data_IF_893320894812
#
_entry.id   IF_893320894812
#
_cell.length_a   1.000
_cell.length_b   1.000
_cell.length_c   1.000
_cell.angle_alpha   90.00
_cell.angle_beta   90.00
_cell.angle_gamma   90.00
#
_symmetry.space_group_name_H-M   'P 1'
#
loop_
_entity.id
_entity.type
_entity.pdbx_description
1 polymer ?
#
# COMPACT_ATOMS: atom_id res chain seq x y z
N UNK A 1 9.63 -51.47 -3.32
CA UNK A 1 8.50 -51.62 -3.25
C UNK A 1 7.77 -50.09 -3.39
N UNK A 2 8.92 -48.86 -2.78
CA UNK A 2 8.53 -47.65 -2.83
C UNK A 2 8.87 -46.77 -4.24
N UNK A 3 10.41 -47.25 -4.62
CA UNK A 3 11.39 -46.90 -5.71
C UNK A 3 10.45 -47.26 -7.17
N UNK A 4 9.11 -48.36 -7.04
CA UNK A 4 8.61 -48.80 -8.49
C UNK A 4 7.55 -47.41 -8.50
N UNK A 5 6.94 -47.07 -6.82
CA UNK A 5 5.87 -46.01 -7.52
C UNK A 5 5.85 -45.04 -7.71
N UNK A 6 7.76 -44.49 -7.88
CA UNK A 6 7.99 -43.11 -8.74
C UNK A 6 7.97 -43.46 -9.96
N UNK A 7 8.61 -44.86 -10.52
CA UNK A 7 9.23 -45.20 -11.90
C UNK A 7 7.63 -44.95 -12.57
N UNK A 8 6.55 -45.74 -11.55
CA UNK A 8 5.11 -45.55 -12.75
C UNK A 8 4.60 -44.34 -12.84
N UNK A 9 4.67 -43.47 -11.69
CA UNK A 9 4.40 -42.25 -11.68
C UNK A 9 5.44 -41.22 -12.70
N UNK A 10 6.28 -41.01 -13.11
CA UNK A 10 7.32 -40.56 -13.53
C UNK A 10 7.95 -40.65 -14.86
N UNK A 11 8.13 -41.60 -15.10
CA UNK A 11 8.64 -42.55 -16.28
C UNK A 11 7.53 -42.90 -17.12
N UNK A 12 6.00 -43.61 -16.40
CA UNK A 12 5.51 -44.04 -17.20
C UNK A 12 4.38 -42.60 -17.31
N UNK A 13 4.37 -41.94 -16.46
CA UNK A 13 3.58 -40.95 -16.11
C UNK A 13 1.59 -41.63 -15.61
N UNK A 14 1.71 -42.50 -15.09
CA UNK A 14 0.33 -43.08 -14.16
C UNK A 14 0.65 -41.98 -13.22
N UNK A 15 -1.02 -41.54 -13.52
CA UNK A 15 -1.56 -40.20 -12.46
C UNK A 15 -2.27 -41.08 -11.00
N UNK A 16 -2.49 -41.93 -11.10
CA UNK A 16 -2.77 -42.88 -9.66
C UNK A 16 -1.82 -43.02 -9.11
N UNK A 17 -0.19 -43.61 -9.16
CA UNK A 17 1.03 -43.98 -8.82
C UNK A 17 1.20 -42.35 -8.60
N UNK A 18 1.32 -41.47 -9.54
CA UNK A 18 1.97 -39.94 -8.66
C UNK A 18 1.01 -39.62 -7.32
N UNK A 19 -0.24 -39.49 -7.69
CA UNK A 19 -1.11 -39.32 -6.63
C UNK A 19 -0.66 -39.92 -5.18
N UNK A 20 -0.67 -41.10 -4.94
CA UNK A 20 0.05 -42.37 -4.27
C UNK A 20 1.32 -41.40 -3.54
N UNK A 21 1.86 -40.98 -4.57
CA UNK A 21 3.77 -40.81 -4.00
C UNK A 21 3.08 -39.27 -3.05
N UNK A 22 2.12 -38.06 -3.64
CA UNK A 22 1.74 -37.10 -3.47
C UNK A 22 1.15 -37.41 -1.70
N UNK A 23 0.50 -38.04 -1.20
CA UNK A 23 -0.31 -38.71 -0.29
C UNK A 23 0.84 -39.12 0.41
N UNK A 24 1.74 -39.96 0.06
CA UNK A 24 2.87 -40.87 1.03
C UNK A 24 3.82 -39.41 1.67
N UNK A 25 4.22 -38.73 0.63
CA UNK A 25 5.50 -37.83 1.28
C UNK A 25 4.75 -36.57 1.33
N UNK A 26 3.79 -36.08 1.54
CA UNK A 26 3.05 -35.01 1.55
C UNK A 26 3.81 -34.74 3.22
N UNK A 27 3.49 -35.81 4.12
CA UNK A 27 3.82 -35.15 5.61
C UNK A 27 5.05 -34.86 5.68
N UNK A 28 6.18 -35.96 4.84
CA UNK A 28 7.48 -35.57 4.90
C UNK A 28 7.63 -34.19 4.52
N UNK A 29 7.54 -33.70 3.15
CA UNK A 29 7.44 -31.88 2.91
C UNK A 29 7.21 -31.17 4.05
N UNK A 30 6.20 -31.54 4.52
CA UNK A 30 5.72 -30.52 5.74
C UNK A 30 6.66 -30.50 7.08
N UNK A 31 7.04 -31.51 7.36
CA UNK A 31 8.19 -31.73 8.17
C UNK A 31 9.36 -31.05 8.04
N UNK A 32 10.08 -31.52 6.83
CA UNK A 32 11.12 -30.66 5.95
C UNK A 32 10.74 -28.99 6.11
N UNK A 33 9.43 -28.41 5.85
CA UNK A 33 9.46 -26.97 5.46
C UNK A 33 9.30 -26.54 6.95
N UNK A 34 8.86 -27.02 7.80
CA UNK A 34 8.76 -26.99 9.34
C UNK A 34 10.21 -26.33 10.46
N UNK A 35 11.25 -27.63 9.46
CA UNK A 35 12.99 -27.71 9.57
C UNK A 35 13.61 -26.62 9.18
N UNK A 36 12.97 -26.33 7.61
CA UNK A 36 13.97 -25.12 7.18
C UNK A 36 13.04 -23.54 7.54
N UNK A 37 12.21 -23.15 7.70
CA UNK A 37 11.53 -22.37 8.56
C UNK A 37 12.21 -22.12 10.18
N UNK A 38 12.55 -21.41 9.95
CA UNK A 38 12.81 -21.16 11.90
C UNK A 38 11.80 -20.59 12.17
N UNK A 39 10.39 -20.02 11.93
CA UNK A 39 9.41 -20.03 12.31
C UNK A 39 8.20 -20.80 11.90
N UNK A 40 7.31 -20.50 12.64
CA UNK A 40 5.76 -21.69 12.34
C UNK A 40 5.19 -21.23 10.87
N UNK A 41 5.12 -21.92 10.26
CA UNK A 41 4.59 -21.53 8.79
C UNK A 41 3.10 -22.02 8.72
N UNK A 42 2.25 -20.97 8.12
CA UNK A 42 0.34 -20.97 8.02
C UNK A 42 0.56 -22.50 6.91
N UNK A 43 -0.91 -23.36 7.31
CA UNK A 43 -1.45 -24.11 6.72
C UNK A 43 -1.61 -23.71 5.42
N UNK A 44 -1.93 -22.51 4.54
CA UNK A 44 -2.02 -22.14 3.14
C UNK A 44 -0.42 -22.22 2.55
N UNK A 45 0.35 -21.54 3.56
CA UNK A 45 1.97 -21.78 3.39
C UNK A 45 2.35 -22.61 2.85
N UNK A 46 2.35 -23.87 3.87
CA UNK A 46 2.83 -25.10 3.87
C UNK A 46 2.13 -25.95 2.48
N UNK A 47 1.31 -25.98 2.44
CA UNK A 47 0.59 -26.46 1.07
C UNK A 47 1.19 -26.30 -0.20
N UNK A 48 0.85 -24.36 -0.88
CA UNK A 48 1.46 -23.74 -1.63
C UNK A 48 3.34 -24.69 -1.70
N UNK A 49 4.24 -24.86 -0.83
CA UNK A 49 5.46 -24.85 -0.94
C UNK A 49 6.28 -26.30 -1.22
N UNK A 50 4.86 -27.58 -0.58
CA UNK A 50 4.42 -28.57 -1.23
C UNK A 50 4.24 -28.94 -2.09
N UNK A 51 3.25 -28.04 -2.78
CA UNK A 51 2.78 -28.28 -3.91
C UNK A 51 3.61 -27.59 -5.14
N UNK A 52 4.16 -26.88 -4.90
CA UNK A 52 5.21 -26.39 -5.70
C UNK A 52 6.72 -27.05 -6.05
N UNK A 53 7.24 -27.71 -4.52
CA UNK A 53 7.61 -29.22 -4.58
C UNK A 53 7.40 -30.24 -5.66
N UNK A 54 6.38 -30.75 -5.19
CA UNK A 54 5.85 -31.29 -6.42
C UNK A 54 5.69 -31.15 -7.84
N UNK A 55 5.47 -30.10 -8.10
CA UNK A 55 5.51 -29.77 -9.40
C UNK A 55 6.61 -29.58 -10.21
N UNK A 56 7.96 -29.13 -8.93
CA UNK A 56 8.98 -28.96 -9.46
C UNK A 56 9.66 -30.59 -9.51
N UNK A 57 9.53 -31.32 -9.08
CA UNK A 57 9.64 -32.54 -8.98
C UNK A 57 9.52 -33.48 -10.75
N UNK A 58 8.19 -33.17 -10.69
CA UNK A 58 7.37 -33.64 -11.85
C UNK A 58 8.12 -33.17 -13.16
N UNK A 59 8.29 -32.08 -13.21
CA UNK A 59 8.71 -31.14 -14.31
C UNK A 59 10.24 -31.13 -14.75
N UNK A 60 10.88 -31.44 -13.32
CA UNK A 60 12.72 -32.08 -13.85
C UNK A 60 12.68 -33.67 -13.98
N UNK A 61 11.95 -34.24 -13.74
CA UNK A 61 12.08 -35.86 -13.68
C UNK A 61 11.36 -36.16 -14.83
N UNK A 62 10.06 -35.84 -15.57
CA UNK A 62 9.35 -36.31 -16.69
C UNK A 62 10.62 -35.59 -17.80
N UNK A 63 11.00 -34.88 -17.90
CA UNK A 63 11.79 -34.32 -19.48
C UNK A 63 12.44 -35.40 -19.96
N UNK A 64 13.07 -36.68 -19.33
CA UNK A 64 13.35 -37.78 -20.22
C UNK A 64 12.29 -39.04 -19.43
N UNK A 65 11.72 -39.56 -20.38
CA UNK A 65 10.82 -41.00 -20.07
C UNK A 65 11.65 -41.88 -18.94
N UNK A 66 12.53 -41.90 -19.03
CA UNK A 66 13.64 -42.74 -18.19
C UNK A 66 14.78 -42.37 -17.25
N UNK A 67 14.22 -41.28 -16.68
CA UNK A 67 15.24 -40.57 -15.74
C UNK A 67 15.34 -41.18 -14.52
N UNK A 68 13.68 -41.88 -13.77
CA UNK A 68 14.41 -42.33 -12.70
C UNK A 68 15.07 -43.43 -12.64
N UNK A 69 14.55 -44.35 -13.99
CA UNK A 69 15.05 -45.96 -13.87
C UNK A 69 16.56 -45.81 -13.98
N UNK A 70 17.29 -44.56 -15.03
CA UNK A 70 18.89 -44.19 -15.20
C UNK A 70 19.11 -43.47 -14.37
N UNK A 71 18.63 -42.25 -13.23
CA UNK A 71 19.63 -41.70 -12.45
C UNK A 71 19.74 -42.07 -10.91
N UNK A 72 18.47 -42.94 -10.42
CA UNK A 72 18.27 -43.31 -9.11
C UNK A 72 17.93 -44.79 -9.07
N UNK A 73 19.44 -44.98 -8.14
CA UNK A 73 19.21 -46.74 -7.97
C UNK A 73 18.43 -47.23 -7.03
N UNK A 74 18.03 -46.39 -5.84
CA UNK A 74 17.12 -46.51 -4.61
C UNK A 74 16.69 -45.28 -4.33
N UNK A 75 15.90 -45.23 -3.41
CA UNK A 75 14.58 -44.71 -3.00
C UNK A 75 15.03 -43.70 -2.46
N UNK A 76 16.41 -43.75 -1.56
CA UNK A 76 16.92 -42.43 -0.66
C UNK A 76 17.59 -41.73 -1.84
N UNK A 77 17.58 -42.02 -2.42
CA UNK A 77 18.60 -41.15 -3.76
C UNK A 77 17.31 -39.93 -4.18
N UNK A 78 16.30 -40.80 -4.31
CA UNK A 78 15.22 -39.92 -5.18
C UNK A 78 14.31 -38.75 -3.83
N UNK A 79 14.38 -39.03 -2.49
CA UNK A 79 13.88 -38.50 -1.26
C UNK A 79 15.38 -37.36 -1.54
N UNK A 80 16.90 -37.52 -1.22
CA UNK A 80 17.43 -36.47 -1.64
C UNK A 80 17.31 -35.88 -2.56
N UNK A 81 16.74 -35.79 -3.68
CA UNK A 81 16.70 -34.81 -4.49
C UNK A 81 15.62 -34.05 -4.76
N UNK A 82 14.07 -34.93 -3.98
CA UNK A 82 13.14 -34.29 -3.19
C UNK A 82 13.14 -33.31 -2.15
N UNK A 83 14.12 -33.93 -1.42
CA UNK A 83 14.67 -32.48 -0.40
C UNK A 83 15.07 -30.92 -0.76
N UNK A 84 16.08 -31.64 -1.83
CA UNK A 84 16.97 -30.56 -2.56
C UNK A 84 15.82 -29.28 -3.05
N UNK A 85 14.56 -30.29 -4.04
CA UNK A 85 13.93 -29.70 -4.48
C UNK A 85 13.41 -28.74 -3.70
N UNK A 86 12.64 -29.03 -2.50
CA UNK A 86 11.99 -28.57 -0.96
C UNK A 86 12.89 -27.13 -1.05
N UNK A 87 14.31 -27.28 -0.38
CA UNK A 87 14.86 -26.56 -0.19
C UNK A 87 15.42 -25.42 -1.22
N UNK A 88 15.32 -25.75 -2.31
CA UNK A 88 15.42 -24.23 -3.10
C UNK A 88 14.03 -23.92 -3.42
N UNK A 89 13.18 -24.44 -2.91
CA UNK A 89 11.93 -23.82 -3.36
C UNK A 89 10.95 -22.85 -1.94
N UNK A 90 12.13 -23.05 -0.64
CA UNK A 90 11.78 -22.85 0.58
C UNK A 90 12.76 -20.98 0.10
N UNK A 91 13.91 -20.84 -0.38
CA UNK A 91 15.15 -20.39 -0.50
C UNK A 91 14.61 -19.32 -2.05
N UNK A 92 14.01 -20.17 -2.66
CA UNK A 92 13.04 -18.86 -3.98
C UNK A 92 11.80 -17.99 -2.97
N UNK A 93 11.00 -18.97 -2.45
CA UNK A 93 9.96 -18.23 -1.51
C UNK A 93 10.27 -16.80 -0.71
N UNK A 94 11.75 -17.31 -0.08
CA UNK A 94 12.11 -16.43 0.85
C UNK A 94 12.80 -15.04 0.18
N UNK A 95 13.59 -15.23 -0.85
CA UNK A 95 13.48 -14.18 -1.76
C UNK A 95 12.82 -13.31 -2.74
N UNK A 96 11.74 -14.36 -2.89
CA UNK A 96 10.62 -13.35 -3.65
C UNK A 96 9.87 -12.67 -2.19
N UNK A 97 9.30 -13.09 -1.55
CA UNK A 97 8.77 -12.24 0.13
C UNK A 97 10.22 -10.96 0.03
N UNK A 98 11.19 -11.35 0.54
CA UNK A 98 12.26 -9.99 0.41
C UNK A 98 11.97 -8.87 -0.31
N UNK A 99 12.09 -9.57 -1.45
CA UNK A 99 12.05 -8.43 -2.92
C UNK A 99 10.85 -7.76 -2.82
N UNK A 100 9.39 -8.45 -2.43
CA UNK A 100 8.27 -8.03 -2.30
C UNK A 100 8.20 -6.63 -1.21
N UNK A 101 8.63 -7.00 0.00
CA UNK A 101 9.28 -5.88 1.03
C UNK A 101 9.58 -5.01 0.86
N UNK A 102 10.68 -5.35 0.10
CA UNK A 102 11.54 -4.00 -0.56
C UNK A 102 10.54 -3.04 -1.21
N UNK A 103 10.25 -3.75 -2.37
CA UNK A 103 9.25 -2.88 -3.49
C UNK A 103 8.17 -2.17 -2.65
N UNK A 104 7.28 -2.84 -1.42
CA UNK A 104 6.19 -2.47 -0.65
C UNK A 104 7.09 -1.01 0.08
N UNK A 105 7.77 -1.28 0.80
CA UNK A 105 8.58 -0.07 1.75
C UNK A 105 9.24 0.98 0.43
N UNK A 106 9.38 0.65 -0.22
CA UNK A 106 10.12 1.59 -1.81
C UNK A 106 9.17 2.88 -1.48
N UNK A 107 7.84 1.66 -2.40
CA UNK A 107 6.45 2.59 -2.35
C UNK A 107 5.76 3.28 -1.50
N UNK A 108 5.95 3.00 0.00
CA UNK A 108 5.27 3.42 1.47
C UNK A 108 6.19 4.51 1.49
N UNK A 109 7.77 5.06 1.22
CA UNK A 109 8.14 5.96 0.98
C UNK A 109 7.99 6.99 -0.02
N UNK A 110 7.63 6.59 -1.33
CA UNK A 110 7.33 7.74 -1.83
C UNK A 110 6.02 8.59 -1.57
N UNK A 111 5.58 7.48 -1.22
CA UNK A 111 3.72 7.80 -0.90
C UNK A 111 3.97 9.16 0.08
N UNK A 112 4.97 8.90 1.29
CA UNK A 112 5.06 9.84 2.40
C UNK A 112 5.44 11.12 1.77
N UNK A 113 6.55 10.92 0.93
CA UNK A 113 7.57 12.16 0.50
C UNK A 113 6.07 12.70 -0.20
N UNK A 114 5.06 12.60 -1.07
CA UNK A 114 4.37 12.88 -1.93
C UNK A 114 3.32 13.64 -0.71
N UNK A 115 2.76 13.37 -0.05
CA UNK A 115 2.69 13.80 1.12
C UNK A 115 2.63 14.89 1.66
N UNK A 116 4.29 14.85 2.56
CA UNK A 116 5.47 15.70 3.00
C UNK A 116 4.81 17.05 2.31
N UNK A 117 5.44 16.86 0.24
CA UNK A 117 5.41 17.99 -0.24
C UNK A 117 4.05 18.63 -0.26
N UNK A 118 2.77 18.31 -0.64
CA UNK A 118 1.31 18.75 -0.65
C UNK A 118 0.97 19.50 0.64
N UNK A 119 1.46 18.78 1.87
CA UNK A 119 1.21 19.40 3.11
C UNK A 119 2.18 20.91 3.34
N UNK A 120 3.45 20.51 2.89
CA UNK A 120 4.58 21.91 2.61
C UNK A 120 3.89 22.79 1.61
N UNK A 121 3.21 22.41 0.65
CA UNK A 121 2.46 23.09 -0.25
C UNK A 121 1.47 23.89 0.35
N UNK A 122 0.44 23.36 1.16
CA UNK A 122 -0.76 23.72 1.58
C UNK A 122 -0.33 25.21 2.90
N UNK A 123 0.68 24.36 3.60
CA UNK A 123 1.46 25.42 4.85
C UNK A 123 1.97 26.76 4.30
N UNK A 124 2.36 26.99 3.32
CA UNK A 124 3.14 27.81 2.28
C UNK A 124 1.42 28.80 1.96
N UNK A 125 0.64 27.90 0.92
CA UNK A 125 -0.62 28.53 0.68
C UNK A 125 -1.16 29.51 2.14
N UNK A 126 -1.11 28.84 2.93
CA UNK A 126 -1.74 28.84 4.47
C UNK A 126 -1.39 30.50 5.03
N UNK A 127 0.14 30.25 4.90
CA UNK A 127 0.93 31.79 5.67
C UNK A 127 1.08 32.59 4.87
N UNK A 128 0.70 32.24 3.67
CA UNK A 128 -0.16 33.47 2.63
C UNK A 128 -1.05 33.81 2.69
N UNK A 129 -2.10 33.47 2.90
CA UNK A 129 -3.66 33.55 3.07
C UNK A 129 -3.51 35.05 4.92
N UNK A 130 -2.98 34.08 6.18
CA UNK A 130 -3.00 34.44 6.88
C UNK A 130 -2.27 36.19 7.36
N UNK A 131 -1.06 36.01 6.54
CA UNK A 131 0.04 37.67 6.27
C UNK A 131 -0.98 38.53 4.93
N UNK A 132 -1.40 37.74 4.23
CA UNK A 132 -2.81 38.69 3.79
C UNK A 132 -4.06 39.48 4.80
N UNK A 133 -4.59 38.32 5.56
CA UNK A 133 -5.41 38.94 6.72
C UNK A 133 -4.71 39.99 7.81
N UNK A 134 -3.59 39.31 8.19
CA UNK A 134 -3.34 40.10 8.95
C UNK A 134 -2.71 41.31 8.49
N UNK A 135 -2.67 41.91 7.19
CA UNK A 135 -2.87 42.83 6.80
C UNK A 135 -3.97 43.86 6.52
N UNK A 136 -5.32 43.35 5.71
CA UNK A 136 -6.44 43.79 5.95
C UNK A 136 -6.87 44.07 7.10
N UNK A 137 -6.36 43.19 8.27
CA UNK A 137 -7.09 43.68 9.41
C UNK A 137 -6.34 44.72 10.10
N UNK A 138 -5.09 44.84 9.89
CA UNK A 138 -4.39 46.24 10.10
C UNK A 138 -4.64 47.45 9.55
N UNK A 139 -5.43 47.70 7.90
CA UNK A 139 -5.63 48.54 7.38
C UNK A 139 -7.31 48.67 7.55
N UNK A 140 -7.90 48.48 8.67
CA UNK A 140 -9.45 48.37 9.28
C UNK A 140 -9.29 49.56 10.36
N UNK A 141 -9.16 50.96 9.85
CA UNK A 141 -9.40 51.98 10.70
C UNK A 141 -10.19 52.50 11.54
N UNK A 142 -11.56 51.54 11.55
CA UNK A 142 -13.33 52.14 11.81
C UNK A 142 -13.87 51.14 12.59
N UNK A 143 -13.92 50.49 13.61
CA UNK A 143 -15.15 49.95 14.36
C UNK A 143 -15.73 49.16 13.91
N UNK A 144 -16.64 50.10 12.80
CA UNK A 144 -18.08 49.48 11.96
C UNK A 144 -16.76 48.85 10.53
N UNK A 145 -15.83 48.95 9.94
CA UNK A 145 -15.19 48.24 9.08
C UNK A 145 -14.63 47.03 9.86
N UNK A 146 -14.32 47.08 11.25
CA UNK A 146 -14.28 45.44 11.71
C UNK A 146 -15.09 44.98 11.53
N UNK A 147 -16.18 44.81 12.52
CA UNK A 147 -17.58 44.47 12.56
C UNK A 147 -18.55 43.87 11.22
N UNK A 148 -17.87 44.65 10.00
CA UNK A 148 -17.93 44.06 8.92
C UNK A 148 -17.64 43.16 7.78
N UNK A 149 -16.50 43.44 8.47
CA UNK A 149 -14.90 42.32 7.89
C UNK A 149 -15.40 41.13 8.70
N UNK A 150 -15.14 40.95 10.44
CA UNK A 150 -15.28 39.65 10.93
C UNK A 150 -17.24 39.08 10.18
N UNK A 151 -18.09 39.90 10.28
CA UNK A 151 -18.84 39.12 10.01
C UNK A 151 -19.32 38.36 8.40
N UNK A 152 -18.65 39.33 7.70
CA UNK A 152 -18.47 39.02 6.03
C UNK A 152 -17.64 37.92 5.63
N UNK A 153 -16.43 37.55 6.42
CA UNK A 153 -15.27 37.29 6.07
C UNK A 153 -15.02 35.98 6.79
N UNK A 154 -15.31 36.07 8.60
CA UNK A 154 -15.65 35.04 9.68
C UNK A 154 -16.46 34.37 9.58
N UNK A 155 -17.30 34.88 9.23
CA UNK A 155 -18.90 34.31 9.61
C UNK A 155 -19.86 34.12 8.37
N UNK A 156 -19.41 34.92 7.26
CA UNK A 156 -19.99 34.54 5.72
C UNK A 156 -21.30 34.79 5.59
N UNK A 157 -21.46 35.57 6.59
CA UNK A 157 -22.52 36.09 6.40
C UNK A 157 -23.14 37.42 5.20
N UNK A 158 -24.55 37.41 4.35
CA UNK A 158 -24.49 37.68 3.45
C UNK A 158 -24.78 39.70 3.86
N UNK A 159 -24.88 40.66 2.79
CA UNK A 159 -25.12 42.66 3.74
C UNK A 159 -26.10 42.52 4.17
N UNK A 160 -27.22 41.51 3.55
CA UNK A 160 -28.51 41.65 3.85
C UNK A 160 -28.81 40.90 5.68
N UNK A 161 -28.18 40.31 6.00
CA UNK A 161 -28.17 39.72 7.04
C UNK A 161 -27.77 40.59 8.01
N UNK A 162 -26.01 40.78 7.60
CA UNK A 162 -25.55 41.73 8.40
C UNK A 162 -26.38 43.21 8.45
N UNK A 163 -27.04 43.94 7.70
CA UNK A 163 -27.87 44.87 8.05
C UNK A 163 -28.89 44.35 9.22
N UNK A 164 -29.89 43.49 9.13
CA UNK A 164 -31.19 43.04 9.55
C UNK A 164 -30.34 42.62 11.08
N UNK A 165 -29.03 41.82 11.57
CA UNK A 165 -28.79 41.96 12.50
C UNK A 165 -27.72 43.18 13.22
N UNK A 166 -27.54 44.28 12.98
CA UNK A 166 -27.04 45.37 13.08
C UNK A 166 -27.58 46.74 12.70
N UNK A 167 -28.89 47.06 12.55
CA UNK A 167 -29.75 48.02 12.38
C UNK A 167 -29.77 49.65 12.76
N UNK A 168 -28.88 49.35 13.96
CA UNK A 168 -28.08 50.25 14.79
C UNK A 168 -27.09 51.16 13.96
N UNK A 169 -25.76 50.02 13.11
CA UNK A 169 -25.00 50.97 12.40
C UNK A 169 -25.45 50.41 10.99
N UNK A 170 -26.12 49.97 10.52
CA UNK A 170 -26.41 49.61 9.17
C UNK A 170 -27.60 50.28 8.46
N UNK A 171 -28.61 51.23 8.27
CA UNK A 171 -29.89 51.14 7.65
C UNK A 171 -30.16 50.39 6.51
N UNK A 172 -29.34 50.53 5.85
CA UNK A 172 -29.89 49.25 4.44
C UNK A 172 -28.48 48.28 4.34
N UNK A 173 -28.96 47.35 3.29
CA UNK A 173 -27.79 46.16 2.76
C UNK A 173 -26.89 46.89 2.02
N UNK A 174 -27.30 48.46 1.32
CA UNK A 174 -26.37 49.05 0.90
C UNK A 174 -25.22 49.70 1.13
N UNK A 175 -25.39 50.00 2.53
CA UNK A 175 -24.04 50.66 3.40
C UNK A 175 -23.30 49.53 3.60
N UNK A 176 -23.67 48.20 4.21
CA UNK A 176 -22.84 46.95 4.33
C UNK A 176 -21.98 46.89 2.85
N UNK A 177 -22.96 46.80 1.49
CA UNK A 177 -22.26 46.55 0.34
C UNK A 177 -20.74 47.68 0.23
N UNK A 178 -20.96 49.06 0.29
CA UNK A 178 -20.39 50.21 -0.10
C UNK A 178 -19.20 49.90 0.90
N UNK A 179 -19.54 49.54 2.03
CA UNK A 179 -18.53 49.74 3.16
C UNK A 179 -17.00 48.54 2.88
N UNK A 180 -18.03 47.18 2.62
CA UNK A 180 -17.34 45.86 1.91
C UNK A 180 -16.37 46.29 0.58
N UNK A 181 -17.13 46.94 -0.29
CA UNK A 181 -16.01 47.54 -0.75
C UNK A 181 -15.39 48.26 -0.93
N UNK A 182 -15.24 49.62 -0.09
CA UNK A 182 -13.78 50.66 0.47
C UNK A 182 -13.07 49.62 0.83
N UNK A 183 -13.46 48.46 1.91
CA UNK A 183 -12.15 48.09 2.23
C UNK A 183 -11.72 46.71 1.57
N UNK A 184 -12.19 45.94 0.61
CA UNK A 184 -11.49 45.65 -0.53
C UNK A 184 -10.74 46.72 -1.45
N UNK A 185 -11.17 47.21 -1.89
CA UNK A 185 -10.63 48.76 -3.09
C UNK A 185 -9.35 48.91 -1.93
N UNK A 186 -9.25 49.31 -1.04
CA UNK A 186 -8.17 49.95 0.52
C UNK A 186 -7.12 48.53 0.01
N UNK A 187 -7.32 47.31 0.94
CA UNK A 187 -6.84 46.39 0.90
C UNK A 187 -6.12 46.23 -0.60
N UNK A 188 -6.87 46.08 -1.65
CA UNK A 188 -5.93 46.31 -2.60
C UNK A 188 -5.10 46.91 -3.42
N UNK A 189 -5.24 48.14 -2.48
CA UNK A 189 -3.88 49.31 -2.89
C UNK A 189 -2.48 48.91 -2.18
N UNK A 190 -3.10 48.83 -0.93
CA UNK A 190 -2.19 48.57 -0.13
C UNK A 190 -0.97 47.53 -0.21
N UNK A 191 -1.73 46.30 -0.85
CA UNK A 191 -1.23 44.92 -1.45
C UNK A 191 -0.72 45.31 -2.82
N UNK A 192 -0.84 46.73 -3.28
CA UNK A 192 0.36 46.45 -4.49
C UNK A 192 1.01 47.51 -4.69
N UNK A 193 1.41 48.31 -3.61
CA UNK A 193 2.71 49.41 -3.03
C UNK A 193 3.72 48.00 -2.26
#
# INVERSE_FOLDING_TARGET
HCLELFRRALDEQDEAAWHFVQTQYRQLLISWFSQFAGRPLGPDELDDLVQNTFIRLWRTLTRDPKTIRRQFAHIGAVLHYLRRCAASIHLEQQRQLERQRRLTAALAAEELLDQAVDLSAKQLANARLTKIRAFITASLTDEVERLVYQLSFSENLKPAEIAARHPEHFATAADVYRLKTRILKRARRALRD
#
